data_IF_146607810054
#
_entry.id   IF_146607810054
#
_cell.length_a   1.000
_cell.length_b   1.000
_cell.length_c   1.000
_cell.angle_alpha   90.00
_cell.angle_beta   90.00
_cell.angle_gamma   90.00
#
_symmetry.space_group_name_H-M   'P 1'
#
loop_
_entity.id
_entity.type
_entity.pdbx_description
1 polymer ?
#
# COMPACT_ATOMS: atom_id res chain seq x y z
N UNK A 1 20.07 1.25 7.14
CA UNK A 1 19.74 2.05 5.82
C UNK A 1 18.34 1.15 5.33
N UNK A 2 17.46 2.05 5.19
CA UNK A 2 16.59 1.79 4.15
C UNK A 2 16.83 1.95 2.70
N UNK A 3 16.55 1.71 1.63
CA UNK A 3 16.77 2.12 0.43
C UNK A 3 16.12 1.44 -0.73
N UNK A 4 16.11 1.87 -1.98
CA UNK A 4 15.08 1.31 -3.31
C UNK A 4 14.71 0.01 -3.59
N UNK A 5 15.82 -0.71 -3.46
CA UNK A 5 15.84 -2.32 -3.48
C UNK A 5 15.50 -2.52 -2.18
N UNK A 6 15.46 -2.56 -1.12
CA UNK A 6 14.79 -3.00 0.02
C UNK A 6 13.23 -3.21 0.61
N UNK A 7 12.58 -1.88 -0.43
CA UNK A 7 11.25 -1.64 -1.24
C UNK A 7 11.11 -2.55 -1.69
N UNK A 8 11.82 -2.79 -3.23
CA UNK A 8 11.43 -3.08 -4.27
C UNK A 8 11.65 -5.16 -3.60
N UNK A 9 12.30 -5.49 -2.74
CA UNK A 9 12.76 -6.50 -2.44
C UNK A 9 11.05 -6.92 -1.10
N UNK A 10 11.00 -6.00 -0.33
CA UNK A 10 9.27 -6.69 0.48
C UNK A 10 8.20 -6.38 -0.81
N UNK A 11 8.39 -5.82 -1.47
CA UNK A 11 7.19 -5.72 -2.60
C UNK A 11 7.12 -6.82 -3.29
N UNK A 12 8.37 -7.82 -3.69
CA UNK A 12 8.35 -8.95 -4.22
C UNK A 12 8.25 -9.97 -3.38
N UNK A 13 8.22 -9.89 -1.64
CA UNK A 13 8.07 -10.89 -1.10
C UNK A 13 6.82 -11.27 -0.81
N UNK A 14 5.97 -10.10 -0.81
CA UNK A 14 4.72 -9.74 -0.14
C UNK A 14 3.53 -9.61 -1.86
N UNK A 15 3.96 -9.55 -2.37
CA UNK A 15 2.75 -8.89 -3.37
C UNK A 15 2.71 -7.65 -3.21
N UNK A 16 1.77 -7.49 -2.79
CA UNK A 16 0.89 -5.75 -2.76
C UNK A 16 0.84 -5.48 -1.16
N UNK A 17 1.46 -4.44 -1.37
CA UNK A 17 1.46 -3.68 0.20
C UNK A 17 1.19 -2.28 0.37
N UNK A 18 1.15 -1.59 1.33
CA UNK A 18 0.60 -0.37 2.15
C UNK A 18 1.85 0.16 1.89
N UNK A 19 2.32 1.49 1.89
CA UNK A 19 3.03 2.38 2.21
C UNK A 19 3.63 2.10 4.00
N UNK A 20 2.35 2.07 4.69
CA UNK A 20 2.30 2.20 6.14
C UNK A 20 3.18 1.14 6.67
N UNK A 21 2.66 -0.16 5.68
CA UNK A 21 3.20 -1.70 6.28
C UNK A 21 4.65 -1.86 6.19
N UNK A 22 5.06 -1.16 5.13
CA UNK A 22 6.72 -0.95 4.44
C UNK A 22 7.16 0.14 5.53
N UNK A 23 6.63 0.92 5.75
CA UNK A 23 6.93 2.13 6.72
C UNK A 23 7.45 1.27 8.31
N UNK A 24 6.39 0.49 8.82
CA UNK A 24 6.71 -0.10 9.91
C UNK A 24 7.63 -1.43 9.71
N UNK A 25 7.47 -1.72 8.47
CA UNK A 25 8.59 -3.20 8.07
C UNK A 25 9.93 -2.51 8.07
N UNK A 26 10.64 -1.96 7.52
CA UNK A 26 11.34 -1.28 7.47
C UNK A 26 12.14 -0.25 8.59
N UNK A 27 11.31 -0.14 9.48
CA UNK A 27 11.38 1.21 10.46
C UNK A 27 11.95 2.43 10.00
N UNK A 28 11.29 2.82 9.29
CA UNK A 28 11.40 3.99 8.24
C UNK A 28 10.28 5.24 8.02
N UNK A 29 10.33 6.08 8.25
CA UNK A 29 9.77 7.04 8.57
C UNK A 29 8.46 6.96 6.98
N UNK A 30 7.11 6.66 7.18
CA UNK A 30 5.93 6.77 5.93
C UNK A 30 6.79 7.90 4.74
N UNK A 31 7.19 8.83 5.12
CA UNK A 31 7.04 10.15 3.94
C UNK A 31 8.21 9.63 3.02
N UNK A 32 9.26 9.16 3.67
CA UNK A 32 10.55 8.87 3.13
C UNK A 32 10.15 7.08 2.45
N UNK A 33 9.40 6.23 2.88
CA UNK A 33 8.92 5.23 1.61
C UNK A 33 7.97 5.86 0.94
N UNK A 34 7.24 6.91 0.96
CA UNK A 34 5.80 7.18 0.27
C UNK A 34 6.95 7.81 -1.37
N UNK A 35 8.07 8.67 -0.80
CA UNK A 35 8.75 9.24 -2.32
C UNK A 35 9.56 8.15 -2.70
N UNK A 36 9.93 6.90 -2.32
CA UNK A 36 10.76 6.59 -2.64
C UNK A 36 9.52 5.31 -3.45
N UNK A 37 8.32 5.42 -2.90
CA UNK A 37 7.60 4.42 -3.69
C UNK A 37 7.14 4.99 -4.95
N UNK A 38 6.90 6.60 -4.68
CA UNK A 38 7.20 7.34 -6.60
C UNK A 38 8.26 7.37 -6.65
N UNK A 39 9.31 7.28 -6.42
CA UNK A 39 9.95 6.88 -7.46
C UNK A 39 10.35 5.65 -8.14
N UNK A 40 9.89 5.05 -7.81
CA UNK A 40 9.85 3.44 -7.81
C UNK A 40 8.70 3.49 -9.28
N UNK A 41 7.27 4.01 -8.96
CA UNK A 41 6.58 4.40 -10.16
C UNK A 41 6.84 5.03 -11.07
N UNK A 42 7.74 6.45 -10.97
CA UNK A 42 7.76 7.27 -12.11
C UNK A 42 9.29 6.28 -12.97
N UNK A 43 9.38 5.37 -12.33
CA UNK A 43 10.59 4.54 -12.77
C UNK A 43 9.80 3.46 -13.81
N UNK A 44 8.60 3.33 -13.38
CA UNK A 44 7.56 2.19 -14.42
C UNK A 44 7.92 1.10 -13.48
N UNK A 45 8.57 0.68 -11.99
CA UNK A 45 8.77 -0.55 -11.59
C UNK A 45 8.05 -1.03 -10.98
N UNK A 46 7.11 -0.14 -9.98
CA UNK A 46 5.74 -0.24 -9.31
C UNK A 46 4.78 0.60 -10.02
N UNK A 47 3.71 -0.16 -10.02
CA UNK A 47 2.34 0.58 -9.70
C UNK A 47 1.39 0.98 -8.48
N UNK A 48 0.85 1.88 -8.40
CA UNK A 48 0.00 2.38 -7.63
C UNK A 48 -1.12 1.94 -7.89
N UNK A 49 -2.20 1.23 -7.14
CA UNK A 49 -3.33 0.66 -6.85
C UNK A 49 -4.24 1.34 -6.24
N UNK A 50 -5.46 1.83 -6.52
CA UNK A 50 -6.21 1.92 -5.33
C UNK A 50 -7.56 1.22 -5.46
N UNK A 51 -7.18 0.85 -3.99
CA UNK A 51 -8.11 -0.31 -3.52
C UNK A 51 -9.32 0.46 -3.34
N UNK A 52 -10.34 0.67 -3.61
CA UNK A 52 -11.93 1.28 -3.18
C UNK A 52 -12.64 -0.39 -2.95
N UNK A 53 -12.41 -0.59 -1.32
CA UNK A 53 -13.37 -1.16 -0.99
C UNK A 53 -14.40 -1.20 -0.38
N UNK A 54 -15.32 -0.86 -1.49
CA UNK A 54 -17.02 -0.75 -1.24
C UNK A 54 -17.43 -2.03 -1.89
N UNK A 55 -17.14 -3.23 -1.42
CA UNK A 55 -17.47 -4.15 -1.69
C UNK A 55 -18.09 -4.79 -0.51
N UNK A 56 -18.67 -3.70 0.49
CA UNK A 56 -20.01 -4.30 1.07
C UNK A 56 -20.94 -4.91 0.65
N UNK A 57 -21.10 -5.80 -0.35
CA UNK A 57 -22.16 -6.91 -1.03
C UNK A 57 -22.67 -7.72 -0.61
N UNK A 58 -22.83 -7.73 0.98
CA UNK A 58 -23.81 -9.05 1.41
C UNK A 58 -24.52 -8.15 2.48
N UNK A 59 -25.71 -7.65 2.56
CA UNK A 59 -26.46 -6.92 3.76
C UNK A 59 -26.78 -7.84 5.16
N UNK A 60 -25.35 -8.01 5.60
CA UNK A 60 -25.90 -8.57 6.75
C UNK A 60 -24.51 -8.53 8.31
N UNK A 61 -24.09 -7.15 8.21
CA UNK A 61 -23.35 -7.01 9.16
C UNK A 61 -24.31 -5.56 9.64
N UNK A 62 -24.97 -6.98 11.29
CA UNK A 62 -25.08 -6.34 12.09
C UNK A 62 -24.15 -5.48 13.18
N UNK A 63 -23.22 -5.19 13.45
CA UNK A 63 -22.12 -4.66 14.07
C UNK A 63 -20.85 -3.61 13.07
N UNK A 64 -21.27 -2.88 11.75
CA UNK A 64 -20.78 -2.07 11.51
C UNK A 64 -20.83 -0.73 11.86
N UNK A 65 -19.77 -0.29 12.82
CA UNK A 65 -20.01 0.89 13.13
C UNK A 65 -19.64 2.12 11.74
N UNK A 66 -20.95 2.96 11.81
CA UNK A 66 -21.51 4.09 11.24
C UNK A 66 -20.16 4.78 11.00
N UNK A 67 -19.98 5.05 9.57
CA UNK A 67 -19.29 6.49 9.03
C UNK A 67 -17.95 6.74 9.63
N UNK A 68 -17.19 5.48 9.27
CA UNK A 68 -15.96 5.85 9.02
C UNK A 68 -15.86 5.55 8.14
N UNK A 69 -15.65 6.17 6.91
CA UNK A 69 -14.91 6.28 5.32
C UNK A 69 -14.12 4.72 5.02
N UNK A 70 -14.92 4.15 4.24
CA UNK A 70 -14.13 3.48 3.46
C UNK A 70 -13.27 4.40 2.62
N UNK A 71 -11.80 4.29 3.51
CA UNK A 71 -10.74 4.90 3.23
C UNK A 71 -9.96 4.12 1.90
N UNK A 72 -10.34 4.76 0.78
CA UNK A 72 -9.40 4.12 -0.26
C UNK A 72 -7.98 3.33 -0.18
N UNK A 73 -8.14 2.72 -0.06
CA UNK A 73 -6.96 1.78 0.39
C UNK A 73 -5.78 1.93 -0.89
N UNK A 74 -4.63 2.49 -0.46
CA UNK A 74 -3.12 2.59 -1.37
C UNK A 74 -2.23 1.15 -0.99
N UNK A 75 -2.92 0.40 -2.59
CA UNK A 75 -1.57 -0.83 -2.51
C UNK A 75 -0.23 -0.27 -3.52
N UNK A 76 0.43 -0.50 -3.35
CA UNK A 76 1.74 -0.72 -3.96
C UNK A 76 2.06 -2.24 -4.70
N UNK A 77 2.14 -2.29 -5.81
CA UNK A 77 2.98 -4.00 -6.54
C UNK A 77 3.91 -3.19 -7.25
N UNK A 78 4.72 -4.70 -7.36
CA UNK A 78 5.23 -4.32 -8.91
C UNK A 78 5.32 -4.83 -10.17
N UNK A 79 5.28 -4.25 -10.93
CA UNK A 79 5.14 -3.99 -12.42
C UNK A 79 5.65 -5.20 -13.49
N UNK A 80 5.30 -5.98 -13.69
CA UNK A 80 5.81 -6.73 -14.94
C UNK A 80 6.10 -6.56 -15.87
#
# INVERSE_FOLDING_TARGET
>A
MAGLLQIRDALALHGSVQALQLSRQLAAPLPLVQAMLERLVAMGKVERIEQDNSACLSGSCKSCPEGKACSSTVIYRLKH
#
